data_IF_924592274584
#
_entry.id   IF_924592274584
#
_cell.length_a   1.000
_cell.length_b   1.000
_cell.length_c   1.000
_cell.angle_alpha   90.00
_cell.angle_beta   90.00
_cell.angle_gamma   90.00
#
_symmetry.space_group_name_H-M   'P 1'
#
loop_
_entity.id
_entity.type
_entity.pdbx_description
1 polymer ?
#
# COMPACT_ATOMS: atom_id res chain seq x y z
N UNK A 1 5.70 18.34 25.47
CA UNK A 1 5.22 18.40 24.64
C UNK A 1 4.19 17.16 24.33
N UNK A 2 3.06 17.33 23.80
CA UNK A 2 1.90 16.61 24.46
C UNK A 2 1.99 15.24 23.62
N UNK A 3 1.63 14.10 24.27
CA UNK A 3 1.16 12.86 23.24
C UNK A 3 0.17 12.80 22.37
N UNK A 4 -0.78 13.88 22.68
CA UNK A 4 -1.54 14.07 21.70
C UNK A 4 -1.15 14.44 20.06
N UNK A 5 0.43 14.93 20.13
CA UNK A 5 0.53 14.94 18.55
C UNK A 5 0.71 13.93 18.04
N UNK A 6 1.52 12.94 18.26
CA UNK A 6 1.94 11.15 17.96
C UNK A 6 0.76 10.53 17.95
N UNK A 7 -0.59 10.89 18.52
CA UNK A 7 -1.78 10.59 18.57
C UNK A 7 -2.80 10.37 17.43
N UNK A 8 -2.21 12.14 16.58
CA UNK A 8 -2.79 12.32 15.25
C UNK A 8 -2.58 11.51 13.92
N UNK A 9 -1.02 11.63 14.09
CA UNK A 9 -0.35 10.81 12.81
C UNK A 9 -1.19 9.40 12.56
N UNK A 10 -0.81 8.80 14.10
CA UNK A 10 -1.21 7.33 14.36
C UNK A 10 -2.61 7.17 14.01
N UNK A 11 -3.79 8.09 14.46
CA UNK A 11 -5.28 8.45 14.35
C UNK A 11 -5.27 8.70 12.71
N UNK A 12 -4.73 9.20 11.81
CA UNK A 12 -4.72 9.41 10.37
C UNK A 12 -4.18 8.57 9.86
N UNK A 13 -3.28 7.49 10.40
CA UNK A 13 -3.18 6.57 9.31
C UNK A 13 -3.85 5.12 9.92
N UNK A 14 -4.61 5.34 11.05
CA UNK A 14 -5.98 4.20 10.81
C UNK A 14 -6.91 4.88 10.09
N UNK A 15 -7.19 5.88 9.42
CA UNK A 15 -8.20 6.23 9.07
C UNK A 15 -7.86 5.85 7.52
N UNK A 16 -6.28 6.26 7.13
CA UNK A 16 -6.34 5.64 5.88
C UNK A 16 -6.28 4.53 5.53
N UNK A 17 -5.59 3.53 6.30
CA UNK A 17 -5.46 2.43 6.32
C UNK A 17 -7.36 1.79 6.10
N UNK A 18 -7.88 2.39 6.84
CA UNK A 18 -9.45 1.62 6.10
C UNK A 18 -10.09 2.11 5.03
N UNK A 19 -9.94 3.22 4.72
CA UNK A 19 -9.64 3.55 3.34
C UNK A 19 -9.12 2.62 2.27
N UNK A 20 -7.93 2.03 2.36
CA UNK A 20 -7.33 1.35 1.67
C UNK A 20 -7.18 0.07 1.79
N UNK A 21 -8.60 -0.21 2.50
CA UNK A 21 -8.81 -2.05 2.61
C UNK A 21 -10.40 -1.90 1.66
N UNK A 22 -10.71 -0.89 1.26
CA UNK A 22 -12.50 -0.62 0.37
C UNK A 22 -11.62 -0.67 -1.12
N UNK A 23 -10.05 0.18 -1.36
CA UNK A 23 -9.88 0.38 -2.91
C UNK A 23 -9.77 -1.50 -3.52
N UNK A 24 -9.17 -2.35 -3.01
CA UNK A 24 -9.16 -3.74 -3.76
C UNK A 24 -10.59 -4.08 -4.10
N UNK A 25 -11.60 -3.67 -3.28
CA UNK A 25 -13.20 -4.39 -3.67
C UNK A 25 -13.26 -3.29 -4.95
N UNK A 26 -13.49 -2.14 -4.68
CA UNK A 26 -13.55 -0.92 -5.87
C UNK A 26 -13.27 -1.81 -7.28
N UNK A 27 -11.62 -2.42 -7.18
CA UNK A 27 -10.98 -3.07 -8.32
C UNK A 27 -11.87 -4.11 -9.00
N UNK A 28 -12.45 -4.63 -8.35
CA UNK A 28 -13.07 -5.86 -8.93
C UNK A 28 -14.62 -5.81 -8.67
N UNK A 29 -15.65 -4.86 -8.15
CA UNK A 29 -16.37 -4.25 -8.49
C UNK A 29 -16.59 -3.78 -9.97
N UNK A 30 -15.75 -2.90 -10.29
CA UNK A 30 -15.42 -2.17 -11.66
C UNK A 30 -14.77 -3.01 -12.93
N UNK A 31 -13.96 -3.63 -12.51
CA UNK A 31 -13.50 -5.04 -13.28
C UNK A 31 -14.67 -5.95 -13.91
N UNK A 32 -15.76 -6.33 -12.93
CA UNK A 32 -16.53 -6.86 -13.03
C UNK A 32 -17.29 -6.90 -14.08
N UNK A 33 -18.21 -4.98 -13.77
CA UNK A 33 -19.20 -4.51 -14.41
C UNK A 33 -18.64 -4.24 -15.99
N UNK A 34 -17.31 -4.11 -15.69
CA UNK A 34 -17.20 -3.69 -17.27
C UNK A 34 -16.91 -4.83 -18.65
N UNK A 35 -16.86 -6.08 -17.88
CA UNK A 35 -17.15 -7.63 -18.94
C UNK A 35 -18.45 -7.92 -18.84
N UNK A 36 -19.26 -8.13 -18.31
CA UNK A 36 -20.83 -7.56 -18.27
C UNK A 36 -21.46 -6.91 -19.20
N UNK A 37 -21.12 -5.73 -18.96
CA UNK A 37 -20.88 -4.42 -19.90
C UNK A 37 -20.47 -4.70 -21.47
N UNK A 38 -20.12 -5.59 -21.67
CA UNK A 38 -19.88 -5.98 -23.38
C UNK A 38 -18.63 -4.83 -24.14
N UNK A 39 -17.81 -4.12 -22.98
CA UNK A 39 -17.03 -3.07 -23.09
C UNK A 39 -15.30 -3.96 -23.42
N UNK A 40 -15.69 -5.35 -23.83
CA UNK A 40 -14.69 -6.08 -24.04
C UNK A 40 -14.01 -6.46 -25.55
N UNK A 41 -15.30 -5.72 -25.91
CA UNK A 41 -15.07 -5.89 -28.24
C UNK A 41 -14.34 -4.52 -28.62
N UNK A 42 -13.57 -3.24 -27.69
CA UNK A 42 -12.85 -2.56 -28.48
C UNK A 42 -11.53 -2.98 -28.27
N UNK A 43 -10.94 -3.54 -27.82
CA UNK A 43 -9.60 -3.43 -27.37
C UNK A 43 -8.65 -4.69 -27.60
N UNK A 44 -8.81 -5.44 -28.42
CA UNK A 44 -8.04 -6.75 -29.33
C UNK A 44 -7.04 -6.36 -29.82
N UNK A 45 -5.85 -6.12 -29.38
CA UNK A 45 -4.69 -6.35 -30.08
C UNK A 45 -3.46 -6.52 -28.80
N UNK A 46 -2.95 -7.75 -28.93
CA UNK A 46 -2.42 -7.99 -27.73
C UNK A 46 -0.52 -8.17 -28.08
N UNK A 47 0.26 -7.44 -27.38
CA UNK A 47 1.62 -7.52 -27.24
C UNK A 47 1.82 -8.03 -25.65
N UNK A 48 2.61 -9.34 -25.96
CA UNK A 48 3.07 -9.98 -24.70
C UNK A 48 4.09 -10.05 -24.40
N UNK A 49 4.76 -8.84 -24.68
CA UNK A 49 5.91 -8.89 -24.10
C UNK A 49 5.93 -7.06 -23.19
N UNK A 50 4.72 -6.32 -23.59
CA UNK A 50 4.39 -5.30 -22.68
C UNK A 50 3.51 -6.24 -21.32
N UNK A 51 2.92 -7.64 -21.58
CA UNK A 51 2.43 -8.44 -20.32
C UNK A 51 3.42 -8.58 -19.55
N UNK A 52 4.89 -9.22 -19.90
CA UNK A 52 5.65 -9.42 -19.00
C UNK A 52 6.21 -8.24 -18.06
N UNK A 53 6.81 -7.27 -18.94
CA UNK A 53 7.07 -5.98 -18.25
C UNK A 53 5.80 -5.31 -17.45
N UNK A 54 4.78 -5.88 -17.35
CA UNK A 54 4.02 -5.08 -16.79
C UNK A 54 3.83 -6.35 -15.24
N UNK A 55 3.87 -7.19 -15.40
CA UNK A 55 3.66 -8.39 -14.33
C UNK A 55 5.37 -8.17 -13.65
N UNK A 56 6.46 -8.14 -14.43
CA UNK A 56 7.52 -7.69 -13.92
C UNK A 56 7.60 -6.24 -13.04
N UNK A 57 7.05 -5.68 -13.24
CA UNK A 57 7.11 -4.00 -12.89
C UNK A 57 5.60 -4.39 -11.50
N UNK A 58 4.46 -5.38 -11.56
CA UNK A 58 3.86 -4.97 -10.52
C UNK A 58 4.45 -6.28 -9.10
N UNK A 59 4.56 -7.09 -9.61
CA UNK A 59 5.95 -8.28 -8.68
C UNK A 59 7.24 -7.09 -8.06
N UNK A 60 7.47 -6.62 -8.56
CA UNK A 60 8.79 -5.55 -8.34
C UNK A 60 7.98 -4.37 -7.31
N UNK A 61 7.43 -3.51 -7.45
CA UNK A 61 6.34 -2.37 -6.56
C UNK A 61 5.61 -3.33 -5.49
N UNK A 62 5.56 -4.73 -5.37
CA UNK A 62 5.13 -5.34 -4.11
C UNK A 62 5.67 -6.01 -3.66
N UNK A 63 7.25 -6.22 -3.47
CA UNK A 63 8.09 -6.58 -3.22
C UNK A 63 8.65 -5.16 -2.51
N UNK A 64 8.77 -4.04 -3.38
CA UNK A 64 9.31 -3.23 -2.69
C UNK A 64 8.29 -2.42 -1.75
N UNK A 65 6.96 -2.34 -1.57
CA UNK A 65 5.98 -2.02 -0.94
C UNK A 65 6.73 -2.94 0.32
N UNK A 66 6.92 -4.15 0.35
CA UNK A 66 7.08 -4.87 1.58
C UNK A 66 8.52 -4.79 2.26
N UNK A 67 9.07 -4.59 1.61
CA UNK A 67 10.94 -4.44 1.73
C UNK A 67 11.01 -2.94 2.12
N UNK A 68 10.91 -1.95 1.47
CA UNK A 68 10.84 -0.37 2.16
C UNK A 68 10.66 -0.19 3.28
N UNK A 69 9.36 -0.44 3.49
CA UNK A 69 9.09 0.13 5.26
C UNK A 69 10.21 -0.96 6.37
N UNK A 70 10.59 -2.11 6.00
CA UNK A 70 11.34 -2.91 6.90
C UNK A 70 13.04 -2.36 6.58
N UNK A 71 12.90 -1.78 5.59
CA UNK A 71 14.47 -0.68 5.51
C UNK A 71 14.72 0.58 6.00
N UNK A 72 13.55 0.67 6.18
CA UNK A 72 13.37 2.68 6.64
C UNK A 72 12.84 2.54 8.13
N UNK A 73 12.09 1.74 8.31
CA UNK A 73 11.56 2.02 10.41
C UNK A 73 12.16 1.07 10.84
N UNK A 74 13.40 1.82 11.89
CA UNK A 74 14.33 0.86 12.54
C UNK A 74 14.75 2.35 13.52
N UNK A 75 15.08 1.92 14.99
CA UNK A 75 15.42 2.88 15.57
C UNK A 75 16.69 3.86 15.11
N UNK A 76 17.74 3.61 14.96
CA UNK A 76 18.70 4.17 14.27
C UNK A 76 18.02 5.64 13.27
N UNK A 77 17.15 5.16 12.46
CA UNK A 77 16.05 6.11 11.69
C UNK A 77 15.44 6.99 12.42
N UNK A 78 14.73 6.69 13.32
CA UNK A 78 14.05 7.22 14.53
C UNK A 78 15.06 8.46 14.80
N UNK A 79 15.97 8.28 15.38
CA UNK A 79 16.71 8.50 16.10
C UNK A 79 17.83 10.10 15.95
N UNK A 80 17.71 9.60 14.59
CA UNK A 80 18.24 10.96 13.19
C UNK A 80 17.32 12.10 13.30
N UNK A 81 15.78 11.82 13.62
CA UNK A 81 14.07 12.64 13.35
C UNK A 81 14.60 13.71 14.31
N UNK A 82 15.43 14.00 15.15
CA UNK A 82 15.36 15.27 16.00
C UNK A 82 14.36 15.55 17.34
N UNK A 83 13.15 14.23 16.65
CA UNK A 83 12.37 13.90 17.67
C UNK A 83 11.20 13.36 17.46
N UNK A 84 10.20 13.28 18.42
CA UNK A 84 8.83 12.17 18.47
C UNK A 84 7.97 12.30 17.22
N UNK A 85 7.76 13.73 17.49
CA UNK A 85 6.60 14.19 15.84
C UNK A 85 7.23 13.99 15.01
N UNK A 86 8.21 14.43 14.18
CA UNK A 86 9.34 14.03 13.29
C UNK A 86 9.56 12.40 13.08
N UNK A 87 9.76 11.92 14.19
CA UNK A 87 9.81 10.17 13.97
C UNK A 87 8.33 9.49 13.64
N UNK A 88 7.09 10.12 14.39
CA UNK A 88 6.16 10.05 14.04
C UNK A 88 5.46 10.03 12.47
N UNK A 89 6.15 11.31 12.23
CA UNK A 89 5.35 11.64 10.79
C UNK A 89 6.15 11.01 9.70
N UNK A 90 7.31 10.61 10.02
CA UNK A 90 8.43 9.81 9.09
C UNK A 90 7.85 7.99 9.03
N UNK A 91 7.23 7.54 10.46
CA UNK A 91 6.51 6.06 10.42
C UNK A 91 5.07 6.50 9.30
N UNK A 92 4.70 7.45 9.65
CA UNK A 92 3.12 7.64 9.19
C UNK A 92 3.37 7.76 7.17
N UNK A 93 4.09 8.67 7.33
CA UNK A 93 4.72 8.82 5.00
C UNK A 93 5.26 7.36 4.83
N UNK A 94 6.29 6.58 5.59
CA UNK A 94 6.86 5.38 5.30
C UNK A 94 5.50 4.07 5.00
N UNK A 95 4.65 4.71 6.16
CA UNK A 95 3.37 3.50 5.62
C UNK A 95 2.65 4.07 4.56
N UNK A 96 2.69 5.18 4.14
CA UNK A 96 1.29 5.76 3.05
C UNK A 96 2.07 5.31 2.22
N UNK A 97 2.97 5.05 1.92
CA UNK A 97 3.70 4.75 0.47
C UNK A 97 4.21 3.47 0.47
N UNK A 98 4.07 2.91 1.59
CA UNK A 98 4.00 1.08 1.21
C UNK A 98 2.37 0.65 1.11
N UNK A 99 1.55 1.43 1.85
CA UNK A 99 0.34 0.97 1.10
C UNK A 99 -0.19 1.33 0.25
N UNK A 100 0.47 2.94 -0.76
CA UNK A 100 -0.05 2.94 -2.04
C UNK A 100 0.94 2.30 -3.16
N UNK A 101 1.70 1.37 -2.97
CA UNK A 101 2.75 0.57 -3.91
C UNK A 101 1.74 -0.43 -3.34
N UNK A 102 1.11 -1.05 -2.41
CA UNK A 102 0.33 -2.14 -2.88
C UNK A 102 -1.32 -1.86 -3.15
N UNK A 103 -1.72 -0.81 -3.47
CA UNK A 103 -2.85 -0.76 -4.51
C UNK A 103 -2.49 -0.55 -5.49
N UNK A 104 -1.05 -0.51 -6.36
CA UNK A 104 -1.36 -0.33 -7.31
C UNK A 104 -1.12 -1.56 -8.17
N UNK A 105 -1.01 -2.84 -7.48
CA UNK A 105 -1.21 -4.03 -8.03
C UNK A 105 -2.29 -4.63 -8.52
N UNK A 106 -3.06 -4.34 -7.46
CA UNK A 106 -4.91 -5.09 -8.26
C UNK A 106 -5.07 -3.88 -9.46
N UNK A 107 -4.58 -2.49 -8.99
CA UNK A 107 -4.78 -1.83 -10.38
C UNK A 107 -4.23 -1.93 -11.55
N UNK A 108 -2.82 -2.46 -11.52
CA UNK A 108 -2.27 -2.83 -12.71
C UNK A 108 -2.78 -4.18 -13.81
N UNK A 109 -3.44 -5.35 -12.87
CA UNK A 109 -4.09 -6.23 -12.95
C UNK A 109 -5.41 -6.05 -13.57
N UNK A 110 -6.31 -5.03 -13.01
CA UNK A 110 -7.10 -4.18 -13.66
C UNK A 110 -7.41 -4.02 -14.84
N UNK A 111 -6.05 -3.24 -14.95
CA UNK A 111 -5.85 -2.39 -16.47
C UNK A 111 -5.46 -3.36 -17.83
N UNK A 112 -4.50 -4.38 -17.28
CA UNK A 112 -4.31 -5.47 -17.62
C UNK A 112 -4.83 -6.36 -18.35
N UNK A 113 -6.20 -7.05 -16.98
CA UNK A 113 -7.10 -7.74 -17.44
C UNK A 113 -8.74 -6.78 -18.74
N UNK A 114 -8.55 -5.64 -18.70
CA UNK A 114 -9.48 -4.54 -19.66
C UNK A 114 -8.36 -5.25 -21.23
N UNK A 115 -7.04 -4.83 -21.18
CA UNK A 115 -6.13 -4.61 -22.37
C UNK A 115 -6.29 -6.77 -22.64
N UNK A 116 -6.45 -7.10 -22.37
CA UNK A 116 -6.35 -8.47 -22.36
C UNK A 116 -7.57 -9.78 -22.48
N UNK A 117 -8.55 -8.75 -22.35
CA UNK A 117 -10.37 -9.39 -22.24
C UNK A 117 -10.04 -10.41 -20.69
N UNK A 118 -9.12 -10.60 -19.80
CA UNK A 118 -8.92 -11.67 -19.39
C UNK A 118 -8.75 -10.98 -17.88
N UNK A 119 -9.70 -11.28 -16.35
CA UNK A 119 -9.23 -10.56 -15.73
C UNK A 119 -9.13 -12.03 -14.92
N UNK A 120 -8.90 -13.03 -14.93
CA UNK A 120 -8.75 -14.32 -13.91
C UNK A 120 -7.64 -14.06 -12.73
N UNK A 121 -6.41 -13.02 -12.83
CA UNK A 121 -5.79 -12.73 -12.12
C UNK A 121 -6.29 -11.53 -10.98
N UNK A 122 -7.16 -10.99 -11.71
CA UNK A 122 -7.70 -9.55 -10.53
C UNK A 122 -8.16 -9.27 -9.23
N UNK A 123 -9.00 -10.91 -9.21
CA UNK A 123 -9.70 -11.61 -7.69
C UNK A 123 -8.07 -11.65 -7.00
N UNK A 124 -7.49 -13.18 -7.81
CA UNK A 124 -6.31 -13.02 -6.40
C UNK A 124 -5.13 -11.83 -6.11
N UNK A 125 -5.07 -10.95 -7.33
CA UNK A 125 -4.08 -9.87 -7.00
C UNK A 125 -4.81 -8.52 -5.63
N UNK A 126 -6.01 -9.04 -5.93
CA UNK A 126 -6.90 -7.90 -4.72
C UNK A 126 -6.21 -8.75 -3.76
N UNK A 127 -6.83 -10.02 -3.13
CA UNK A 127 -6.53 -10.78 -1.97
C UNK A 127 -5.18 -10.27 -1.09
N UNK A 128 -4.09 -10.92 -2.38
CA UNK A 128 -2.57 -10.72 -2.05
C UNK A 128 -1.89 -9.28 -1.41
N UNK A 129 -2.44 -8.21 -2.56
CA UNK A 129 -2.66 -7.11 -1.65
C UNK A 129 -3.34 -6.91 -0.58
N UNK A 130 -4.77 -7.24 -0.29
CA UNK A 130 -5.23 -7.40 0.83
C UNK A 130 -4.27 -8.06 2.04
N UNK A 131 -3.91 -8.77 1.58
CA UNK A 131 -2.80 -9.89 2.59
C UNK A 131 -1.62 -8.99 3.01
N UNK A 132 -1.34 -8.13 2.19
CA UNK A 132 0.21 -7.39 2.41
C UNK A 132 -0.46 -5.90 3.11
N UNK A 133 -1.18 -5.19 2.68
CA UNK A 133 -1.85 -4.26 3.40
C UNK A 133 -1.65 -4.92 4.64
N UNK A 134 -2.57 -5.74 5.41
CA UNK A 134 -2.72 -6.16 6.87
C UNK A 134 -1.35 -6.17 6.94
N UNK A 135 -0.49 -6.85 6.86
CA UNK A 135 1.06 -7.50 7.20
C UNK A 135 1.69 -6.30 7.69
N UNK A 136 1.36 -5.01 6.78
CA UNK A 136 2.23 -3.59 7.00
C UNK A 136 1.42 -3.10 7.62
N UNK A 137 0.20 -3.27 8.22
CA UNK A 137 -0.35 -2.07 9.12
C UNK A 137 0.33 -2.65 10.26
N UNK A 138 0.32 -3.64 10.20
CA UNK A 138 0.93 -4.50 11.86
C UNK A 138 2.70 -3.80 12.11
N UNK A 139 3.10 -4.04 10.98
CA UNK A 139 5.05 -3.60 11.22
C UNK A 139 4.72 -1.72 11.57
N UNK A 140 3.44 -1.11 10.71
CA UNK A 140 3.61 0.49 11.12
C UNK A 140 3.26 0.62 12.41
N UNK A 141 2.26 0.11 12.59
CA UNK A 141 1.70 0.02 14.25
C UNK A 141 2.75 -0.14 15.69
N UNK A 142 3.57 -1.59 15.40
CA UNK A 142 4.40 -1.75 16.00
C UNK A 142 5.60 -0.43 16.06
N UNK A 143 5.87 0.13 14.58
CA UNK A 143 7.03 1.46 14.47
C UNK A 143 6.32 2.41 15.72
N UNK A 144 5.28 2.97 15.40
CA UNK A 144 4.41 3.97 16.47
C UNK A 144 4.80 3.38 17.55
N UNK A 145 4.71 2.34 18.28
CA UNK A 145 5.09 1.95 19.42
C UNK A 145 6.33 2.19 19.92
N UNK A 146 7.35 1.36 19.03
CA UNK A 146 8.79 1.41 19.50
C UNK A 146 9.10 3.87 19.57
N UNK A 147 8.83 4.38 18.65
CA UNK A 147 8.76 5.52 18.57
C UNK A 147 8.63 6.22 20.09
N UNK A 148 7.07 5.77 20.42
CA UNK A 148 6.83 6.04 21.72
C UNK A 148 7.38 5.88 22.82
N UNK A 149 8.01 4.00 23.11
CA UNK A 149 9.51 3.82 23.45
C UNK A 149 10.62 4.88 23.77
N UNK A 150 10.71 5.39 21.95
CA UNK A 150 12.16 5.88 22.12
C UNK A 150 12.21 7.26 22.74
N UNK A 151 11.26 8.15 22.74
CA UNK A 151 11.02 9.41 23.13
C UNK A 151 9.73 9.85 23.98
N UNK A 152 9.63 9.03 25.18
CA UNK A 152 8.99 9.52 26.68
C UNK A 152 8.87 10.43 27.27
N UNK A 153 9.54 11.02 26.43
CA UNK A 153 9.59 12.64 27.23
C UNK A 153 9.20 13.63 26.30
N UNK A 154 9.18 13.47 24.87
CA UNK A 154 8.54 14.44 23.81
C UNK A 154 9.58 15.00 23.89
N UNK A 155 10.74 15.17 22.78
CA UNK A 155 11.31 16.15 22.29
C UNK A 155 11.57 16.06 21.14
N UNK A 156 11.89 17.52 20.00
CA UNK A 156 12.03 17.31 18.77
C UNK A 156 10.51 17.78 18.25
#
# INVERSE_FOLDING_TARGET
MNMNEIGTPRKAFGIVWAAELVAPAIYVVIGHSFIKGGAIGAFAAGNSMLLKATLATGAVVFIAGFVFPQMRLNDAAFQKKGGADEAAQYVFTTGLISLGMFETVPLLALVWGFVARDLTYLVPSAVIAMIAIIFIRGQINMSFDRVESLFPNGRG
#
